data_IF_634058723553
#
_entry.id   IF_634058723553
#
_cell.length_a   1.000
_cell.length_b   1.000
_cell.length_c   1.000
_cell.angle_alpha   90.00
_cell.angle_beta   90.00
_cell.angle_gamma   90.00
#
_symmetry.space_group_name_H-M   'P 1'
#
loop_
_entity.id
_entity.type
_entity.pdbx_description
1 polymer ?
#
# COMPACT_ATOMS: atom_id res chain seq x y z
N UNK A 1 -9.44 -15.73 0.05
CA UNK A 1 -8.60 -16.70 0.47
C UNK A 1 -6.86 -16.23 0.27
N UNK A 2 -6.74 -15.09 -0.86
CA UNK A 2 -5.49 -14.48 -0.63
C UNK A 2 -5.05 -13.50 0.95
N UNK A 3 -6.43 -13.30 1.55
CA UNK A 3 -5.91 -12.60 2.60
C UNK A 3 -5.82 -13.88 3.99
N UNK A 4 -6.43 -14.97 3.65
CA UNK A 4 -5.93 -16.33 4.48
C UNK A 4 -4.41 -16.65 4.67
N UNK A 5 -3.92 -16.28 3.28
CA UNK A 5 -3.19 -16.94 2.80
C UNK A 5 -1.59 -15.83 3.63
N UNK A 6 -2.43 -14.74 2.95
CA UNK A 6 -1.48 -13.25 4.04
C UNK A 6 -1.45 -13.37 4.73
N UNK A 7 -2.64 -13.53 5.97
CA UNK A 7 -2.65 -13.59 7.49
C UNK A 7 -1.92 -14.68 8.08
N UNK A 8 -1.55 -16.09 7.12
CA UNK A 8 -0.77 -17.08 7.67
C UNK A 8 0.39 -16.50 7.43
N UNK A 9 0.98 -15.59 6.80
CA UNK A 9 2.54 -15.45 5.59
C UNK A 9 3.06 -16.26 5.10
N UNK A 10 2.06 -16.82 4.09
CA UNK A 10 1.86 -17.41 3.00
C UNK A 10 2.33 -16.70 1.76
N UNK A 11 3.08 -15.60 1.87
CA UNK A 11 3.33 -14.63 0.79
C UNK A 11 3.21 -14.94 -0.30
N UNK A 12 4.30 -15.94 -0.97
CA UNK A 12 4.17 -16.42 -2.48
C UNK A 12 2.86 -16.55 -2.88
N UNK A 13 1.88 -17.92 -2.07
CA UNK A 13 0.70 -17.71 -2.45
C UNK A 13 -0.65 -16.83 -2.30
N UNK A 14 -0.21 -15.94 -1.71
CA UNK A 14 -0.99 -14.81 -0.95
C UNK A 14 -1.03 -13.50 -2.84
N UNK A 15 0.65 -13.63 -3.17
CA UNK A 15 0.46 -12.90 -4.16
C UNK A 15 -0.26 -13.39 -5.60
N UNK A 16 0.19 -14.37 -5.79
CA UNK A 16 -0.52 -15.50 -6.57
C UNK A 16 -1.87 -15.27 -6.66
N UNK A 17 -2.68 -15.57 -5.88
CA UNK A 17 -3.73 -15.71 -5.55
C UNK A 17 -4.39 -14.24 -5.68
N UNK A 18 -4.35 -13.34 -5.21
CA UNK A 18 -4.41 -12.11 -5.64
C UNK A 18 -4.21 -11.39 -6.89
N UNK A 19 -3.27 -11.42 -7.37
CA UNK A 19 -2.49 -11.35 -8.99
C UNK A 19 -3.80 -11.86 -9.61
N UNK A 20 -4.23 -13.28 -9.67
CA UNK A 20 -4.87 -14.11 -10.37
C UNK A 20 -6.44 -13.36 -10.22
N UNK A 21 -7.01 -12.83 -9.42
CA UNK A 21 -8.19 -12.83 -8.74
C UNK A 21 -8.45 -11.00 -9.62
N UNK A 22 -7.09 -10.21 -9.25
CA UNK A 22 -7.12 -9.33 -9.94
C UNK A 22 -7.11 -9.50 -11.86
N UNK A 23 -6.54 -10.11 -12.21
CA UNK A 23 -6.27 -10.54 -13.33
C UNK A 23 -7.79 -10.76 -14.28
N UNK A 24 -8.62 -11.65 -13.44
CA UNK A 24 -9.83 -12.00 -13.91
C UNK A 24 -11.20 -11.07 -13.44
N UNK A 25 -10.40 -9.92 -12.54
CA UNK A 25 -11.99 -9.13 -12.14
C UNK A 25 -11.06 -7.80 -11.90
N UNK A 26 -10.47 -7.19 -12.66
CA UNK A 26 -10.02 -5.78 -12.36
C UNK A 26 -10.68 -4.33 -12.08
N UNK A 27 -11.84 -4.99 -12.03
CA UNK A 27 -12.93 -3.58 -12.20
C UNK A 27 -14.00 -4.02 -10.90
N UNK A 28 -13.77 -5.27 -10.27
CA UNK A 28 -14.45 -5.52 -9.29
C UNK A 28 -14.84 -4.11 -8.48
N UNK A 29 -15.27 -4.30 -7.04
CA UNK A 29 -15.71 -3.10 -6.02
C UNK A 29 -14.87 -3.06 -5.68
N UNK A 30 -14.28 -4.30 -5.18
CA UNK A 30 -13.47 -4.78 -4.31
C UNK A 30 -11.63 -5.03 -4.70
N UNK A 31 -11.38 -4.52 -5.88
CA UNK A 31 -9.81 -4.28 -6.60
C UNK A 31 -8.79 -3.72 -5.71
N UNK A 32 -9.57 -2.38 -5.40
CA UNK A 32 -8.34 -1.44 -4.49
C UNK A 32 -8.18 -2.09 -3.28
N UNK A 33 -9.33 -3.02 -2.51
CA UNK A 33 -8.60 -3.50 -1.33
C UNK A 33 -7.65 -4.97 -1.55
N UNK A 34 -7.87 -5.50 -3.14
CA UNK A 34 -7.17 -6.76 -3.25
C UNK A 34 -5.80 -5.89 -3.39
N UNK A 35 -5.61 -4.89 -4.27
CA UNK A 35 -4.46 -4.95 -4.76
C UNK A 35 -3.80 -4.15 -3.46
N UNK A 36 -4.28 -3.34 -2.57
CA UNK A 36 -3.31 -2.92 -1.52
C UNK A 36 -2.74 -4.57 -0.52
N UNK A 37 -3.80 -5.29 -0.46
CA UNK A 37 -3.10 -6.41 0.14
C UNK A 37 -2.04 -6.81 -0.32
N UNK A 38 -2.33 -7.48 -2.22
CA UNK A 38 -1.13 -7.90 -2.69
C UNK A 38 0.15 -7.20 -2.43
N UNK A 39 -0.23 -5.81 -2.38
CA UNK A 39 1.34 -4.93 -1.92
C UNK A 39 1.86 -5.34 -0.73
N UNK A 40 1.11 -4.99 0.33
CA UNK A 40 0.91 -5.76 1.28
C UNK A 40 2.01 -6.79 1.82
N UNK A 41 1.34 -8.01 0.44
CA UNK A 41 2.49 -9.28 0.85
C UNK A 41 3.56 -8.97 -0.06
N UNK A 42 4.07 -8.56 -0.88
CA UNK A 42 5.14 -8.02 -1.27
C UNK A 42 6.14 -7.17 -0.20
N UNK A 43 5.69 -6.78 0.01
CA UNK A 43 6.22 -5.77 1.38
C UNK A 43 6.55 -6.72 2.45
N UNK A 44 5.70 -7.35 3.20
CA UNK A 44 5.91 -8.36 4.33
C UNK A 44 7.21 -9.45 4.09
N UNK A 45 7.00 -10.05 2.21
CA UNK A 45 7.67 -10.95 1.78
C UNK A 45 9.33 -10.46 1.95
N UNK A 46 9.34 -8.90 2.13
CA UNK A 46 10.70 -8.32 2.03
C UNK A 46 11.02 -8.30 0.69
N UNK A 47 10.02 -7.70 -0.33
CA UNK A 47 10.23 -7.27 -1.37
C UNK A 47 9.69 -6.01 -1.73
N UNK A 48 10.15 -4.84 -1.29
CA UNK A 48 9.84 -3.57 -1.55
C UNK A 48 9.98 -2.82 -2.90
N UNK A 49 10.66 -2.61 -3.46
CA UNK A 49 10.54 -2.48 -4.90
C UNK A 49 9.57 -3.52 -5.80
N UNK A 50 9.22 -4.13 -5.48
CA UNK A 50 7.82 -4.91 -5.82
C UNK A 50 6.46 -4.11 -5.73
N UNK A 51 6.59 -4.12 -4.51
CA UNK A 51 5.52 -3.38 -3.46
C UNK A 51 5.23 -2.31 -4.03
N UNK A 52 6.42 -1.25 -4.03
CA UNK A 52 6.08 0.45 -4.53
C UNK A 52 5.42 0.14 -5.66
N UNK A 53 5.45 -0.15 -6.94
CA UNK A 53 5.08 -0.36 -7.87
C UNK A 53 3.48 -0.91 -7.98
N UNK A 54 3.15 -1.89 -7.38
CA UNK A 54 1.49 -2.67 -6.60
C UNK A 54 0.65 -0.82 -6.11
N UNK A 55 1.85 -1.15 -5.05
CA UNK A 55 1.05 0.72 -4.22
C UNK A 55 0.51 1.16 -5.23
N UNK A 56 1.65 2.20 -5.70
CA UNK A 56 1.47 3.33 -6.95
C UNK A 56 0.30 3.00 -8.01
N UNK A 57 0.30 1.91 -8.55
CA UNK A 57 -0.47 1.46 -9.38
C UNK A 57 -1.60 1.32 -8.75
N UNK A 58 -2.29 1.17 -7.66
CA UNK A 58 -3.39 1.18 -7.02
C UNK A 58 -4.07 2.62 -6.94
N UNK A 59 -2.64 3.41 -6.23
CA UNK A 59 -3.68 4.73 -6.25
C UNK A 59 -3.84 5.79 -7.63
N UNK A 60 -2.88 4.74 -8.50
CA UNK A 60 -3.14 5.61 -9.55
C UNK A 60 -4.32 5.42 -10.49
N UNK A 61 -4.68 3.93 -10.65
CA UNK A 61 -5.78 3.55 -11.07
C UNK A 61 -6.89 3.91 -10.74
N UNK A 62 -7.23 3.74 -9.42
CA UNK A 62 -8.35 3.83 -8.56
C UNK A 62 -8.39 4.65 -7.34
N UNK A 63 -7.29 6.28 -7.64
CA UNK A 63 -8.00 7.15 -6.38
C UNK A 63 -8.58 7.50 -5.38
N UNK A 64 -9.77 7.23 -6.03
CA UNK A 64 -11.06 7.36 -4.87
C UNK A 64 -11.42 5.27 -4.71
N UNK A 65 -10.42 4.81 -4.87
CA UNK A 65 -10.97 2.98 -4.14
C UNK A 65 -10.70 3.05 -2.74
N UNK A 66 -11.50 2.38 -1.93
CA UNK A 66 -11.00 2.15 -0.56
C UNK A 66 -10.08 2.48 -0.05
N UNK A 67 -8.54 1.42 -0.79
CA UNK A 67 -7.80 1.70 -0.12
C UNK A 67 -6.52 2.53 -0.89
N UNK A 68 -6.61 3.30 -1.83
CA UNK A 68 -5.79 4.43 -2.16
C UNK A 68 -5.36 4.93 -1.29
N UNK A 69 -5.96 5.74 0.05
CA UNK A 69 -5.14 5.76 1.14
C UNK A 69 -4.21 5.32 1.50
N UNK A 70 -4.58 4.11 2.23
CA UNK A 70 -3.82 2.92 2.82
C UNK A 70 -2.66 2.36 1.63
N UNK A 71 -2.51 2.44 0.80
CA UNK A 71 -1.69 2.12 -0.66
C UNK A 71 -0.40 3.27 -0.58
N UNK A 72 -1.06 4.70 -0.47
CA UNK A 72 -0.30 5.55 -0.39
C UNK A 72 0.88 5.35 0.70
N UNK A 73 0.37 5.18 1.83
CA UNK A 73 0.84 5.15 3.29
C UNK A 73 2.01 3.84 3.19
N UNK A 74 1.26 2.66 2.87
CA UNK A 74 2.31 1.87 2.29
C UNK A 74 3.59 1.67 1.43
N UNK A 75 2.87 2.82 0.04
CA UNK A 75 3.85 3.09 -0.90
C UNK A 75 5.09 3.81 0.24
N UNK A 76 4.89 4.74 1.13
CA UNK A 76 6.02 5.64 1.76
C UNK A 76 7.02 4.72 2.67
N UNK A 77 6.38 3.48 3.42
CA UNK A 77 6.86 2.44 3.94
C UNK A 77 7.82 1.90 3.50
N UNK A 78 7.09 1.44 1.82
CA UNK A 78 7.95 0.82 1.13
C UNK A 78 8.96 1.46 0.38
N UNK A 79 9.07 2.64 0.32
CA UNK A 79 10.08 3.68 0.01
C UNK A 79 11.24 4.19 1.19
N UNK A 80 10.47 4.05 2.40
CA UNK A 80 11.64 4.16 3.39
C UNK A 80 12.44 3.08 3.52
N UNK A 81 11.81 2.02 3.59
CA UNK A 81 12.66 0.45 3.09
C UNK A 81 13.70 0.45 2.02
N UNK A 82 13.38 0.98 1.30
CA UNK A 82 14.51 0.96 -0.08
C UNK A 82 15.49 2.01 0.28
N UNK A 83 15.30 3.15 1.35
CA UNK A 83 16.38 4.04 1.56
C UNK A 83 16.12 5.21 0.97
N UNK A 84 14.65 5.39 0.27
CA UNK A 84 14.33 6.66 -0.58
C UNK A 84 13.46 7.54 0.44
N UNK A 85 14.08 8.17 1.09
CA UNK A 85 13.61 8.85 2.34
C UNK A 85 12.43 10.32 1.97
N UNK A 86 13.32 11.03 0.91
CA UNK A 86 12.73 11.96 0.06
C UNK A 86 11.51 11.82 -0.48
N UNK A 87 11.50 10.58 -1.30
CA UNK A 87 10.60 9.89 -2.34
C UNK A 87 9.31 9.56 -1.01
N UNK A 88 9.72 8.81 0.28
CA UNK A 88 8.73 8.75 1.31
C UNK A 88 7.92 9.69 1.62
N UNK A 89 8.86 10.68 1.78
CA UNK A 89 8.33 11.78 2.68
C UNK A 89 7.11 12.42 1.55
N UNK A 90 7.11 12.75 0.31
CA UNK A 90 6.69 13.04 -0.73
C UNK A 90 5.35 12.16 -0.50
N UNK A 91 5.34 10.76 -0.30
CA UNK A 91 4.19 10.09 -0.26
C UNK A 91 3.67 10.34 0.65
N UNK A 92 4.24 10.54 1.85
CA UNK A 92 3.46 10.96 2.79
C UNK A 92 2.80 12.19 2.65
N UNK A 93 2.98 13.06 2.30
CA UNK A 93 2.59 14.44 2.25
C UNK A 93 1.51 14.30 1.08
N UNK A 94 1.75 13.83 0.02
CA UNK A 94 0.20 13.39 -0.75
C UNK A 94 -0.44 12.92 -0.28
N UNK A 95 -0.29 11.62 0.74
CA UNK A 95 -1.83 11.54 1.62
C UNK A 95 -2.61 11.91 2.21
N UNK A 96 -1.54 13.19 2.71
CA UNK A 96 -2.10 14.12 3.49
C UNK A 96 -2.62 15.02 3.04
N UNK A 97 -2.76 15.62 1.70
CA UNK A 97 -2.77 16.50 1.15
C UNK A 97 -4.15 16.10 0.18
N UNK A 98 -3.81 14.61 -0.60
CA UNK A 98 -5.56 14.23 -0.91
C UNK A 98 -6.73 13.43 -0.50
N UNK A 99 -6.17 12.98 0.47
CA UNK A 99 -7.18 12.07 1.79
C UNK A 99 -7.15 12.91 3.03
N UNK A 100 -7.41 13.98 3.29
CA UNK A 100 -7.28 14.49 4.54
C UNK A 100 -8.30 13.60 5.82
N UNK A 101 -9.39 13.57 5.20
CA UNK A 101 -10.52 12.59 5.81
C UNK A 101 -9.46 11.06 6.36
N UNK A 102 -8.84 10.63 5.46
CA UNK A 102 -8.25 8.69 6.65
C UNK A 102 -7.36 9.59 7.19
N UNK A 103 -6.31 10.95 6.92
CA UNK A 103 -5.58 11.07 7.73
C UNK A 103 -5.70 11.78 9.27
N UNK A 104 -6.80 12.03 9.22
CA UNK A 104 -7.68 12.54 10.32
C UNK A 104 -8.22 11.68 11.44
N UNK A 105 -8.24 10.11 10.81
CA UNK A 105 -9.49 9.01 11.26
C UNK A 105 -8.38 7.77 11.61
N UNK A 106 -8.38 7.06 10.87
CA UNK A 106 -7.81 5.81 10.88
C UNK A 106 -6.57 5.25 10.62
N UNK A 107 -5.48 6.66 10.02
CA UNK A 107 -4.36 6.57 9.62
C UNK A 107 -3.18 7.13 10.36
N UNK A 108 -3.99 8.32 10.78
CA UNK A 108 -3.64 9.64 11.53
C UNK A 108 -2.27 9.24 12.80
N UNK A 109 -2.21 8.22 12.92
CA UNK A 109 -0.71 7.37 14.00
C UNK A 109 -0.17 6.40 13.62
N UNK A 110 -0.42 5.66 12.10
CA UNK A 110 1.05 4.96 11.60
C UNK A 110 1.25 6.39 10.35
N UNK A 111 0.57 7.69 9.93
CA UNK A 111 1.25 8.27 8.86
C UNK A 111 2.35 8.95 9.90
N UNK A 112 1.83 9.56 11.11
CA UNK A 112 3.43 9.84 12.27
C UNK A 112 4.69 9.09 12.05
N UNK A 113 4.14 7.91 12.64
CA UNK A 113 5.25 6.62 13.10
C UNK A 113 5.61 6.52 11.56
N UNK A 114 5.26 6.67 10.59
CA UNK A 114 5.89 6.76 9.66
C UNK A 114 6.77 7.74 8.63
N UNK A 115 6.18 8.87 8.65
CA UNK A 115 7.27 10.06 8.97
C UNK A 115 8.49 10.57 9.76
N UNK A 116 8.22 9.47 11.13
CA UNK A 116 9.66 9.79 12.01
C UNK A 116 10.72 8.60 11.10
N UNK A 117 9.78 7.32 10.61
CA UNK A 117 10.51 6.21 10.50
C UNK A 117 11.29 6.41 9.30
N UNK A 118 11.17 7.73 8.32
CA UNK A 118 10.93 8.09 7.14
C UNK A 118 12.14 9.58 7.66
N UNK A 119 12.48 9.92 8.46
CA UNK A 119 12.94 10.93 8.91
C UNK A 119 12.26 12.67 8.37
N UNK A 120 11.08 12.29 8.44
CA UNK A 120 11.04 13.47 7.33
C UNK A 120 10.60 14.81 8.29
N UNK A 121 10.63 16.02 7.68
CA UNK A 121 10.39 17.34 8.65
C UNK A 121 9.70 18.14 8.77
#
# INVERSE_FOLDING_TARGET
YGFRLWEAKFYPESQATLEEALTKFPKHKRASYARNLLGRAWLDDKKPATAVKVFYDNYKTEPRGDRAPDSLFFLGSALTDLGKRAEACEAFGELERAYPDAVTSRLVERIAAGKTRAKCK
#
